data_IF_091380583916
#
_entry.id   IF_091380583916
#
_cell.length_a   1.000
_cell.length_b   1.000
_cell.length_c   1.000
_cell.angle_alpha   90.00
_cell.angle_beta   90.00
_cell.angle_gamma   90.00
#
_symmetry.space_group_name_H-M   'P 1'
#
loop_
_entity.id
_entity.type
_entity.pdbx_description
1 polymer ?
#
# COMPACT_ATOMS: atom_id res chain seq x y z
N UNK A 1 -17.17 -33.06 12.01
CA UNK A 1 -17.12 -31.67 12.24
C UNK A 1 -16.44 -30.85 10.86
N UNK A 2 -17.09 -29.82 10.35
CA UNK A 2 -17.20 -29.39 9.22
C UNK A 2 -15.38 -28.77 9.24
N UNK A 3 -14.61 -29.24 7.99
CA UNK A 3 -13.49 -28.78 7.69
C UNK A 3 -13.24 -27.71 6.84
N UNK A 4 -13.94 -26.84 7.15
CA UNK A 4 -14.14 -25.62 6.61
C UNK A 4 -13.25 -24.46 7.56
N UNK A 5 -11.99 -24.04 7.23
CA UNK A 5 -11.11 -23.49 7.53
C UNK A 5 -12.14 -22.38 7.74
N UNK A 6 -12.32 -21.24 8.60
CA UNK A 6 -12.56 -19.97 8.45
C UNK A 6 -11.95 -19.07 7.71
N UNK A 7 -11.89 -19.22 6.63
CA UNK A 7 -12.10 -18.17 5.04
C UNK A 7 -11.78 -16.83 5.57
N UNK A 8 -12.37 -16.14 6.19
CA UNK A 8 -12.54 -15.01 6.90
C UNK A 8 -11.65 -14.40 8.17
N UNK A 9 -10.68 -15.55 8.38
CA UNK A 9 -9.92 -14.86 9.79
C UNK A 9 -8.70 -15.91 9.80
N UNK A 10 -7.41 -15.05 10.21
CA UNK A 10 -6.34 -15.57 10.23
C UNK A 10 -6.04 -15.82 12.24
N UNK A 11 -5.62 -16.68 11.96
CA UNK A 11 -5.11 -17.36 13.24
C UNK A 11 -3.95 -16.66 14.21
N UNK A 12 -3.59 -16.31 14.83
CA UNK A 12 -2.32 -15.75 15.40
C UNK A 12 -2.36 -16.29 16.74
N UNK A 13 -0.85 -16.52 17.17
CA UNK A 13 -0.45 -17.26 18.59
C UNK A 13 -0.62 -16.52 19.52
N UNK A 14 -1.24 -16.67 20.58
CA UNK A 14 -0.46 -16.38 22.25
C UNK A 14 0.12 -16.86 22.88
N UNK A 15 0.73 -16.06 23.87
CA UNK A 15 1.16 -16.53 25.05
C UNK A 15 3.08 -16.82 25.18
N UNK A 16 3.53 -17.55 26.03
CA UNK A 16 4.83 -17.55 25.99
C UNK A 16 5.73 -18.33 24.78
N UNK A 17 6.26 -17.46 23.69
CA UNK A 17 7.17 -17.28 22.54
C UNK A 17 6.55 -16.98 21.42
N UNK A 18 5.17 -16.24 21.41
CA UNK A 18 4.53 -15.59 20.80
C UNK A 18 5.35 -14.25 20.53
N UNK A 19 5.51 -13.96 19.31
CA UNK A 19 5.67 -12.60 18.40
C UNK A 19 5.37 -11.62 19.27
N UNK A 20 3.48 -11.60 19.82
CA UNK A 20 2.97 -10.58 20.38
C UNK A 20 3.41 -10.46 21.81
N UNK A 21 3.38 -11.80 22.61
CA UNK A 21 4.18 -11.66 23.99
C UNK A 21 5.63 -11.38 23.95
N UNK A 22 6.28 -11.55 23.34
CA UNK A 22 7.82 -10.99 22.98
C UNK A 22 7.83 -9.25 22.77
N UNK A 23 6.69 -8.84 22.01
CA UNK A 23 6.46 -7.26 21.91
C UNK A 23 6.30 -6.78 23.10
N UNK A 24 5.31 -7.20 23.98
CA UNK A 24 5.12 -6.76 24.98
C UNK A 24 6.15 -6.64 26.09
N UNK A 25 6.49 -7.83 26.01
CA UNK A 25 7.88 -7.46 26.96
C UNK A 25 9.18 -6.81 26.41
N UNK A 26 8.90 -6.20 25.25
CA UNK A 26 10.02 -5.60 25.11
C UNK A 26 11.45 -6.23 24.07
N UNK A 27 11.42 -7.33 23.95
CA UNK A 27 12.36 -8.54 23.69
C UNK A 27 12.64 -8.13 21.97
N UNK A 28 12.06 -7.67 21.29
CA UNK A 28 11.89 -7.30 19.96
C UNK A 28 10.46 -6.13 19.40
N UNK A 29 11.57 -5.38 18.83
CA UNK A 29 11.12 -4.05 17.98
C UNK A 29 9.76 -4.30 17.59
N UNK A 30 8.63 -3.20 17.47
CA UNK A 30 7.63 -3.49 16.63
C UNK A 30 7.89 -3.14 15.35
N UNK A 31 8.48 -2.98 14.63
CA UNK A 31 8.70 -3.80 13.21
C UNK A 31 9.08 -4.86 12.77
N UNK A 32 10.37 -4.94 13.56
CA UNK A 32 10.21 -6.93 13.27
C UNK A 32 8.88 -7.90 13.57
N UNK A 33 8.38 -7.36 14.83
CA UNK A 33 7.34 -7.92 14.76
C UNK A 33 5.77 -7.98 13.91
N UNK A 34 5.90 -6.63 13.29
CA UNK A 34 4.64 -6.57 12.14
C UNK A 34 5.74 -7.79 11.10
N UNK A 35 6.73 -7.36 10.37
CA UNK A 35 7.26 -8.06 9.82
C UNK A 35 6.52 -9.90 9.63
N UNK A 36 6.82 -10.18 10.89
CA UNK A 36 7.00 -11.78 11.09
C UNK A 36 5.09 -12.04 11.15
N UNK A 37 3.99 -10.96 11.64
CA UNK A 37 2.79 -10.78 11.75
C UNK A 37 2.76 -11.42 10.33
N UNK A 38 2.74 -10.30 9.45
CA UNK A 38 2.86 -10.29 7.88
C UNK A 38 3.25 -11.44 7.09
N UNK A 39 4.20 -12.12 7.65
CA UNK A 39 4.46 -13.29 6.91
C UNK A 39 3.38 -14.43 7.49
N UNK A 40 3.06 -14.69 8.89
CA UNK A 40 2.08 -15.35 9.26
C UNK A 40 0.78 -15.14 8.23
N UNK A 41 0.41 -13.57 8.05
CA UNK A 41 -0.88 -13.22 7.05
C UNK A 41 -0.72 -14.12 5.84
N UNK A 42 0.50 -13.97 5.28
CA UNK A 42 0.57 -14.75 3.63
C UNK A 42 1.02 -16.13 4.29
N UNK A 43 0.88 -17.01 5.21
CA UNK A 43 1.62 -18.42 5.38
C UNK A 43 0.10 -19.22 5.31
N UNK A 44 0.17 -20.32 4.91
CA UNK A 44 -0.40 -21.48 4.95
C UNK A 44 -0.46 -22.01 6.36
N UNK A 45 -1.62 -21.94 7.23
CA UNK A 45 -2.33 -21.90 9.08
C UNK A 45 -1.44 -23.13 9.18
N UNK A 46 -1.81 -24.52 8.41
CA UNK A 46 -1.86 -25.64 8.56
C UNK A 46 0.02 -26.10 9.13
N UNK A 47 0.70 -25.53 8.17
CA UNK A 47 2.27 -26.14 8.09
C UNK A 47 3.06 -24.78 8.37
N UNK A 48 2.79 -23.63 8.60
CA UNK A 48 3.39 -22.57 8.88
C UNK A 48 4.20 -22.13 7.93
N UNK A 49 4.01 -22.59 6.65
CA UNK A 49 5.05 -22.25 5.81
C UNK A 49 4.30 -20.75 4.85
N UNK A 50 5.04 -19.64 4.73
CA UNK A 50 4.80 -18.96 4.01
C UNK A 50 4.98 -19.08 2.34
N UNK A 51 3.49 -18.47 1.83
CA UNK A 51 4.11 -18.31 0.04
C UNK A 51 4.81 -17.82 -0.67
N UNK A 52 5.63 -18.01 -1.43
CA UNK A 52 6.73 -17.55 -1.89
C UNK A 52 6.69 -15.70 -1.80
N UNK A 53 7.54 -15.27 -1.20
CA UNK A 53 7.33 -13.67 -0.82
C UNK A 53 8.75 -13.39 -1.26
N UNK A 54 8.78 -12.42 -1.86
CA UNK A 54 9.76 -11.80 -1.98
C UNK A 54 10.58 -10.41 -0.95
N UNK A 55 11.51 -9.85 -0.46
CA UNK A 55 11.49 -8.99 0.63
C UNK A 55 11.45 -7.84 -0.06
N UNK A 56 11.56 -7.44 -1.46
CA UNK A 56 11.11 -6.78 -2.07
C UNK A 56 9.50 -6.58 -1.81
N UNK A 57 8.60 -7.55 -1.73
CA UNK A 57 6.77 -7.42 -1.82
C UNK A 57 7.11 -7.47 -0.34
N UNK A 58 7.56 -7.69 0.14
CA UNK A 58 7.06 -7.25 2.19
C UNK A 58 7.47 -6.10 2.49
N UNK A 59 8.33 -5.38 1.56
CA UNK A 59 8.58 -3.96 1.63
C UNK A 59 7.56 -3.01 0.99
N UNK A 60 7.11 -3.57 -0.07
CA UNK A 60 5.61 -2.86 -0.73
C UNK A 60 4.44 -3.08 0.39
N UNK A 61 4.21 -4.11 0.92
CA UNK A 61 2.90 -4.46 1.42
C UNK A 61 3.17 -3.68 3.21
N UNK A 62 4.37 -3.40 3.14
CA UNK A 62 4.49 -2.66 4.57
C UNK A 62 4.64 -1.09 4.37
N UNK A 63 5.03 -0.70 2.89
CA UNK A 63 5.52 0.78 2.95
C UNK A 63 6.51 1.13 2.92
N UNK A 64 7.95 -0.05 3.17
CA UNK A 64 9.08 0.21 3.78
C UNK A 64 10.21 0.32 2.57
N UNK A 65 11.38 0.81 2.90
CA UNK A 65 12.61 -0.04 2.11
C UNK A 65 12.99 -1.32 1.89
N UNK A 66 13.22 -1.87 0.60
CA UNK A 66 13.68 -3.45 0.81
C UNK A 66 15.02 -3.64 1.96
N UNK A 67 15.85 -2.92 1.29
CA UNK A 67 16.92 -2.81 2.44
C UNK A 67 16.70 -3.02 4.06
N UNK A 68 16.05 -2.60 4.67
CA UNK A 68 15.34 -2.50 6.40
C UNK A 68 14.68 -3.59 6.48
N UNK A 69 13.77 -4.34 5.22
CA UNK A 69 12.91 -5.57 5.65
C UNK A 69 14.08 -6.39 5.62
N UNK A 70 14.93 -7.19 4.70
CA UNK A 70 15.91 -7.77 4.30
C UNK A 70 16.88 -7.59 5.65
N UNK A 71 16.79 -6.38 6.33
CA UNK A 71 17.84 -6.55 7.46
C UNK A 71 16.74 -7.30 8.78
N UNK A 72 15.99 -6.71 8.57
CA UNK A 72 14.61 -7.15 9.68
C UNK A 72 14.91 -8.66 10.12
N UNK A 73 14.52 -9.24 8.61
CA UNK A 73 14.65 -10.71 8.78
C UNK A 73 15.52 -10.90 9.12
N UNK A 74 16.64 -10.67 9.44
CA UNK A 74 18.20 -11.43 10.14
C UNK A 74 17.74 -11.04 11.39
N UNK A 75 17.01 -10.32 11.74
CA UNK A 75 16.64 -9.67 13.36
C UNK A 75 15.50 -11.23 14.05
N UNK A 76 14.86 -11.96 12.76
CA UNK A 76 13.99 -12.47 13.30
C UNK A 76 14.08 -13.67 13.97
N UNK A 77 15.68 -14.31 13.67
CA UNK A 77 16.42 -15.46 14.12
C UNK A 77 15.31 -16.18 14.95
N UNK A 78 15.29 -17.73 15.22
CA UNK A 78 14.30 -17.81 16.09
C UNK A 78 12.43 -18.07 15.82
N UNK A 79 11.89 -16.96 15.69
CA UNK A 79 10.47 -16.63 15.25
C UNK A 79 10.30 -17.09 13.32
N UNK A 80 11.12 -17.03 12.77
CA UNK A 80 11.06 -17.13 11.01
C UNK A 80 12.51 -17.65 10.66
N UNK A 81 12.45 -18.82 10.36
CA UNK A 81 13.54 -19.48 9.61
C UNK A 81 13.44 -19.85 8.05
N UNK A 82 14.43 -18.99 7.21
CA UNK A 82 13.80 -19.02 5.50
C UNK A 82 14.48 -20.60 5.39
N UNK A 83 13.55 -21.68 4.95
CA UNK A 83 13.73 -22.82 4.01
C UNK A 83 13.83 -23.31 3.02
N UNK A 84 13.69 -22.15 2.20
CA UNK A 84 14.10 -21.96 0.53
C UNK A 84 13.57 -21.26 -0.35
N UNK A 85 14.99 -21.03 -0.89
CA UNK A 85 15.00 -19.22 -1.43
C UNK A 85 14.87 -19.56 -2.99
N UNK A 86 14.41 -18.94 -3.92
CA UNK A 86 14.41 -18.86 -5.36
C UNK A 86 14.43 -17.77 -5.61
N UNK A 87 13.92 -18.01 -7.39
CA UNK A 87 14.17 -16.15 -8.24
C UNK A 87 12.79 -15.80 -7.83
N UNK A 88 11.61 -16.62 -7.72
CA UNK A 88 10.27 -15.71 -7.01
C UNK A 88 10.62 -15.25 -5.28
N UNK A 89 11.73 -15.31 -4.65
CA UNK A 89 11.82 -14.86 -3.48
C UNK A 89 11.91 -16.26 -2.36
N UNK A 90 11.68 -16.08 -1.16
CA UNK A 90 11.78 -16.97 -0.09
C UNK A 90 10.62 -17.27 0.28
N UNK A 91 10.84 -18.72 0.62
CA UNK A 91 9.55 -19.20 1.99
C UNK A 91 10.16 -19.48 3.21
N UNK A 92 9.75 -18.81 4.19
CA UNK A 92 9.90 -19.27 4.97
C UNK A 92 9.26 -20.22 5.95
N UNK A 93 9.46 -20.24 7.08
CA UNK A 93 8.88 -21.24 8.40
C UNK A 93 8.52 -20.84 9.44
N UNK A 94 7.80 -20.20 10.32
CA UNK A 94 7.30 -19.41 11.15
C UNK A 94 7.38 -20.54 12.66
N UNK A 95 8.16 -19.95 13.13
CA UNK A 95 8.24 -21.11 14.49
C UNK A 95 7.09 -21.36 15.62
N UNK A 96 5.94 -20.40 15.64
CA UNK A 96 4.80 -20.91 16.29
C UNK A 96 4.18 -21.59 15.55
N UNK A 97 4.29 -21.67 14.31
CA UNK A 97 3.52 -23.13 13.69
C UNK A 97 4.37 -24.48 13.48
N UNK A 98 5.39 -24.66 14.57
CA UNK A 98 6.61 -25.90 14.58
C UNK A 98 5.43 -26.10 15.60
N UNK A 99 4.16 -26.98 15.36
CA UNK A 99 3.17 -27.55 15.99
C UNK A 99 3.59 -28.67 16.68
N UNK A 100 4.96 -28.24 17.70
CA UNK A 100 5.44 -29.12 18.72
C UNK A 100 4.43 -28.59 20.38
N UNK A 101 3.99 -29.54 20.35
CA UNK A 101 2.91 -28.96 21.76
C UNK A 101 3.45 -28.26 22.89
N UNK A 102 4.37 -28.63 22.99
CA UNK A 102 5.44 -27.69 23.99
C UNK A 102 5.50 -26.33 24.08
N UNK A 103 5.71 -26.19 22.25
CA UNK A 103 6.68 -25.09 22.02
C UNK A 103 5.52 -23.81 22.16
N UNK A 104 3.80 -24.32 22.14
CA UNK A 104 2.67 -23.12 21.98
C UNK A 104 1.47 -23.57 23.51
N UNK A 105 1.73 -22.08 24.23
CA UNK A 105 0.84 -22.03 25.31
C UNK A 105 -0.57 -22.56 24.89
N UNK A 106 -0.64 -24.10 25.60
CA UNK A 106 -2.17 -24.06 25.60
C UNK A 106 -3.18 -24.09 26.59
N UNK A 107 -4.19 -23.64 25.83
CA UNK A 107 -5.24 -23.86 26.84
C UNK A 107 -5.50 -25.45 28.03
N UNK A 108 -6.67 -25.10 28.64
CA UNK A 108 -7.00 -26.24 29.78
C UNK A 108 -6.94 -27.73 29.33
N UNK A 109 -7.09 -28.11 27.44
CA UNK A 109 -7.40 -28.75 27.46
C UNK A 109 -6.43 -29.17 26.38
N UNK A 110 -4.97 -28.73 26.43
CA UNK A 110 -3.66 -28.89 25.45
C UNK A 110 -4.13 -28.32 23.75
N UNK A 111 -5.05 -27.69 23.55
CA UNK A 111 -4.85 -26.72 22.81
C UNK A 111 -4.16 -25.45 22.69
N UNK A 112 -3.22 -25.17 21.75
CA UNK A 112 -3.21 -24.35 21.24
C UNK A 112 -3.35 -22.68 21.11
N UNK A 113 -3.40 -21.71 22.40
CA UNK A 113 -3.63 -20.61 22.55
C UNK A 113 -3.95 -19.18 21.00
N UNK A 114 -4.73 -19.63 20.99
CA UNK A 114 -4.63 -18.74 19.58
C UNK A 114 -6.04 -17.66 19.29
N UNK A 115 -5.63 -16.41 18.95
CA UNK A 115 -7.09 -15.15 18.29
C UNK A 115 -7.02 -14.89 17.29
N UNK A 116 -8.42 -15.16 16.90
CA UNK A 116 -8.39 -14.35 15.40
C UNK A 116 -8.96 -13.12 14.93
N UNK A 117 -7.79 -13.00 13.75
CA UNK A 117 -7.39 -11.56 13.25
C UNK A 117 -8.36 -11.88 11.87
N UNK A 118 -9.16 -10.40 11.24
CA UNK A 118 -10.08 -10.53 10.28
C UNK A 118 -9.77 -10.74 8.76
N UNK A 119 -9.85 -11.64 8.22
CA UNK A 119 -9.40 -11.79 6.90
C UNK A 119 -10.38 -11.41 5.82
N UNK A 120 -10.15 -10.75 4.65
CA UNK A 120 -11.06 -10.19 3.69
C UNK A 120 -11.20 -8.48 3.27
N UNK A 121 -12.19 -8.19 2.41
CA UNK A 121 -12.19 -6.87 2.58
C UNK A 121 -12.32 -6.03 3.44
N UNK A 122 -11.73 -5.08 3.67
CA UNK A 122 -12.40 -3.77 5.01
C UNK A 122 -11.00 -4.79 6.21
N UNK A 123 -10.40 -5.87 6.38
CA UNK A 123 -9.54 -6.51 7.06
C UNK A 123 -8.22 -5.29 7.65
N UNK A 124 -8.08 -5.37 8.63
CA UNK A 124 -6.48 -4.48 8.95
C UNK A 124 -5.70 -4.49 7.92
N UNK A 125 -4.95 -6.05 7.63
CA UNK A 125 -3.75 -6.09 7.19
C UNK A 125 -4.26 -5.86 5.51
N UNK A 126 -5.70 -6.01 4.98
CA UNK A 126 -6.18 -5.33 3.66
C UNK A 126 -5.82 -3.81 3.67
N UNK A 127 -6.47 -3.23 4.35
CA UNK A 127 -6.63 -2.05 4.55
C UNK A 127 -4.93 -1.46 4.67
N UNK A 128 -4.04 -1.85 5.68
CA UNK A 128 -2.83 -2.09 5.43
C UNK A 128 -2.44 -1.93 3.80
N UNK A 129 -2.66 -2.99 3.39
CA UNK A 129 -1.95 -3.32 2.27
C UNK A 129 -2.34 -2.54 0.95
N UNK A 130 -3.41 -1.64 1.04
CA UNK A 130 -3.72 -0.93 0.42
C UNK A 130 -3.17 0.41 0.71
N UNK A 131 -2.70 0.46 1.75
CA UNK A 131 -2.18 1.74 1.94
C UNK A 131 -3.66 2.80 2.87
N UNK A 132 -4.10 1.99 2.83
CA UNK A 132 -5.26 3.43 3.99
C UNK A 132 -4.66 3.44 5.32
N UNK A 133 -4.32 2.35 5.85
CA UNK A 133 -3.87 2.50 7.02
C UNK A 133 -2.59 2.14 7.01
N UNK A 134 -1.32 2.57 8.34
CA UNK A 134 0.19 2.48 8.60
C UNK A 134 0.24 1.16 9.29
N UNK A 135 1.08 0.69 8.98
CA UNK A 135 1.93 -0.93 9.59
C UNK A 135 1.42 -0.68 11.37
N UNK A 136 2.27 0.41 11.65
CA UNK A 136 2.04 0.85 13.60
C UNK A 136 0.85 1.08 13.08
N UNK A 137 -0.54 1.53 12.62
CA UNK A 137 -1.96 1.17 13.12
C UNK A 137 -2.27 0.04 13.35
N UNK A 138 -2.02 -1.05 11.95
CA UNK A 138 -2.40 -2.44 12.01
C UNK A 138 -1.75 -3.25 12.84
N UNK A 139 -0.70 -2.84 13.85
CA UNK A 139 -0.09 -3.55 15.03
C UNK A 139 -1.00 -3.26 16.11
N UNK A 140 -1.35 -1.79 16.46
CA UNK A 140 -1.90 -1.27 17.69
C UNK A 140 -3.47 -2.08 17.47
N UNK A 141 -4.21 -2.05 16.28
CA UNK A 141 -4.68 -3.17 16.32
C UNK A 141 -4.99 -4.45 16.80
N UNK A 142 -4.27 -5.11 16.22
CA UNK A 142 -3.66 -6.28 16.83
C UNK A 142 -3.68 -6.34 17.79
N UNK A 143 -2.82 -5.55 18.65
CA UNK A 143 -3.20 -5.74 20.22
C UNK A 143 -4.40 -5.26 20.96
N UNK A 144 -4.94 -4.41 20.76
CA UNK A 144 -6.08 -4.26 20.71
C UNK A 144 -7.00 -5.46 20.63
N UNK A 145 -6.83 -6.20 19.75
CA UNK A 145 -7.84 -7.48 19.61
C UNK A 145 -7.44 -8.82 20.78
N UNK A 146 -5.95 -8.76 20.58
CA UNK A 146 -5.88 -9.28 21.88
C UNK A 146 -6.32 -9.27 23.28
N UNK A 147 -6.38 -7.65 23.83
CA UNK A 147 -7.05 -7.52 24.79
C UNK A 147 -8.42 -7.29 24.81
N UNK A 148 -9.07 -7.73 24.05
CA UNK A 148 -10.82 -7.83 23.49
C UNK A 148 -11.74 -8.93 24.01
N UNK A 149 -12.39 -8.46 24.45
CA UNK A 149 -13.52 -9.86 24.67
C UNK A 149 -14.13 -10.43 23.15
N UNK A 150 -13.72 -11.79 23.20
CA UNK A 150 -13.74 -12.76 21.61
C UNK A 150 -15.28 -12.49 21.26
N UNK A 151 -16.33 -12.47 21.92
CA UNK A 151 -17.79 -12.80 21.41
C UNK A 151 -18.60 -10.92 21.46
N UNK A 152 -17.79 -10.05 21.82
CA UNK A 152 -18.46 -8.80 22.00
C UNK A 152 -17.56 -7.46 20.91
N UNK A 153 -16.35 -8.16 21.32
CA UNK A 153 -15.07 -7.14 20.47
C UNK A 153 -14.80 -6.43 20.68
N UNK A 154 -15.28 -6.06 22.77
CA UNK A 154 -15.30 -4.62 23.27
C UNK A 154 -13.64 -4.76 23.78
N UNK A 155 -13.10 -3.84 23.64
CA UNK A 155 -11.51 -4.26 24.65
C UNK A 155 -11.71 -3.91 26.08
N UNK A 156 -11.05 -4.43 27.11
CA UNK A 156 -10.76 -4.20 28.14
C UNK A 156 -10.39 -2.27 28.18
N UNK A 157 -10.77 -1.77 29.80
CA UNK A 157 -10.46 -0.50 29.68
C UNK A 157 -9.08 -0.55 29.74
N UNK A 158 -8.52 0.40 28.73
CA UNK A 158 -6.63 0.38 28.43
C UNK A 158 -6.33 2.19 28.21
N UNK A 159 -5.11 2.36 29.21
CA UNK A 159 -4.35 3.60 29.03
C UNK A 159 -4.20 3.84 27.72
N UNK A 160 -4.07 5.26 26.87
CA UNK A 160 -2.79 5.33 26.05
C UNK A 160 -1.72 5.39 26.49
N UNK A 161 -0.93 4.89 27.43
CA UNK A 161 0.25 4.57 28.42
C UNK A 161 0.58 3.59 27.82
N UNK A 162 -0.72 2.60 28.42
CA UNK A 162 -0.41 1.18 28.87
C UNK A 162 -0.35 0.57 27.16
N UNK A 163 -1.46 1.05 26.21
CA UNK A 163 -1.04 0.70 24.87
C UNK A 163 0.47 1.29 24.02
N UNK A 164 0.89 2.46 24.50
CA UNK A 164 2.19 2.76 24.40
C UNK A 164 4.00 2.30 24.85
N UNK A 165 3.54 1.12 26.10
CA UNK A 165 4.37 0.57 26.66
C UNK A 165 4.17 -0.90 25.54
N UNK A 166 2.72 -0.98 25.71
CA UNK A 166 2.63 -2.53 24.81
C UNK A 166 3.46 -2.52 23.47
N UNK A 167 3.32 -1.34 22.67
CA UNK A 167 3.60 -1.67 20.97
C UNK A 167 4.77 -0.62 21.39
N UNK A 168 5.56 -0.44 22.22
CA UNK A 168 6.87 0.30 22.14
C UNK A 168 7.42 1.76 21.55
N UNK A 169 5.70 2.33 21.62
CA UNK A 169 5.65 3.56 20.54
C UNK A 169 5.28 4.66 22.29
N UNK A 170 5.45 6.09 21.41
CA UNK A 170 5.48 6.93 22.41
C UNK A 170 4.03 7.58 22.38
N UNK A 171 2.98 7.84 23.30
CA UNK A 171 1.94 8.55 23.39
C UNK A 171 0.93 9.28 22.21
N UNK A 172 2.16 9.57 21.74
CA UNK A 172 1.54 10.58 20.93
C UNK A 172 1.05 10.22 19.11
N UNK A 173 2.22 8.79 19.12
CA UNK A 173 2.08 8.36 18.07
C UNK A 173 1.08 7.13 18.09
N UNK A 174 0.83 6.48 19.19
CA UNK A 174 -0.64 5.76 19.76
C UNK A 174 -1.89 6.82 19.32
N UNK A 175 -1.89 8.06 20.40
CA UNK A 175 -3.23 8.72 19.62
C UNK A 175 -3.28 9.05 18.13
N UNK A 176 -2.28 9.17 17.89
CA UNK A 176 -2.63 9.62 15.79
C UNK A 176 -2.89 8.63 15.34
N UNK A 177 -2.20 7.36 15.74
CA UNK A 177 -2.48 5.52 15.02
C UNK A 177 -4.29 5.60 15.42
N UNK A 178 -4.55 6.03 16.62
CA UNK A 178 -5.99 5.21 16.72
C UNK A 178 -7.07 6.36 16.43
N UNK A 179 -6.20 7.45 15.82
CA UNK A 179 -6.93 8.96 14.71
C UNK A 179 -7.70 7.95 13.46
N UNK A 180 -6.51 7.61 13.03
CA UNK A 180 -6.46 6.43 11.73
C UNK A 180 -7.21 5.51 11.65
N UNK A 181 -7.37 4.60 13.14
CA UNK A 181 -8.23 3.66 12.89
C UNK A 181 -9.46 3.72 12.93
N UNK A 182 -9.45 5.18 13.65
CA UNK A 182 -11.06 5.45 13.73
C UNK A 182 -11.54 5.64 12.43
N UNK A 183 -11.14 6.54 11.44
CA UNK A 183 -10.90 7.21 10.66
C UNK A 183 -11.11 6.09 9.00
N UNK A 184 -10.62 5.06 9.74
CA UNK A 184 -10.57 3.59 8.40
C UNK A 184 -11.41 2.81 9.22
N UNK A 185 -12.61 3.12 10.00
CA UNK A 185 -13.98 2.39 10.78
C UNK A 185 -13.07 0.88 11.19
N UNK A 186 -11.93 0.58 11.90
CA UNK A 186 -11.42 -0.37 12.13
C UNK A 186 -11.98 -0.78 13.65
N UNK A 187 -12.01 0.13 14.44
CA UNK A 187 -12.29 0.78 15.24
C UNK A 187 -13.16 1.85 16.22
N UNK A 188 -14.42 1.62 17.13
CA UNK A 188 -15.16 2.91 17.59
C UNK A 188 -14.86 3.21 18.70
N UNK A 189 -14.21 4.37 19.78
CA UNK A 189 -14.15 4.44 21.14
C UNK A 189 -15.13 4.54 21.50
N UNK A 190 -15.97 3.86 22.41
CA UNK A 190 -17.00 3.67 23.27
C UNK A 190 -17.12 4.57 25.10
N UNK A 191 -15.89 4.72 25.43
CA UNK A 191 -15.74 5.43 26.84
C UNK A 191 -16.20 6.55 26.68
N UNK A 192 -16.37 7.15 27.80
CA UNK A 192 -16.59 8.51 27.37
C UNK A 192 -15.31 9.30 27.63
N UNK A 193 -15.09 10.40 27.73
CA UNK A 193 -13.24 11.33 27.43
C UNK A 193 -12.57 11.06 28.47
N UNK A 194 -13.31 11.39 29.44
CA UNK A 194 -12.54 11.12 31.14
C UNK A 194 -12.37 10.16 31.75
N UNK A 195 -12.79 9.00 31.05
CA UNK A 195 -13.02 7.55 31.33
C UNK A 195 -11.21 6.60 30.96
N UNK A 196 -10.98 5.07 31.07
CA UNK A 196 -10.29 4.71 30.33
C UNK A 196 -10.64 4.10 29.31
N UNK A 197 -9.86 4.24 28.32
CA UNK A 197 -10.52 3.65 26.90
C UNK A 197 -11.62 2.72 25.98
N UNK A 198 -12.20 2.65 26.15
CA UNK A 198 -12.74 1.47 25.86
C UNK A 198 -13.32 1.20 24.26
N UNK A 199 -13.05 0.54 23.93
CA UNK A 199 -12.56 0.35 22.17
C UNK A 199 -13.51 -0.82 21.42
N UNK A 200 -14.57 -0.38 20.62
CA UNK A 200 -15.08 -1.72 19.40
C UNK A 200 -14.64 -1.92 18.63
N UNK A 201 -13.80 -3.00 18.32
CA UNK A 201 -13.70 -3.29 17.70
C UNK A 201 -14.27 -4.18 16.39
N UNK A 202 -14.25 -3.75 15.27
CA UNK A 202 -15.05 -4.62 14.08
C UNK A 202 -14.79 -6.09 13.99
N UNK A 203 -15.48 -7.22 13.37
CA UNK A 203 -16.80 -6.41 13.07
C UNK A 203 -17.78 -7.63 14.35
N UNK A 204 -18.78 -6.38 14.59
CA UNK A 204 -19.93 -6.94 14.62
C UNK A 204 -20.86 -7.48 13.31
N UNK A 205 -21.23 -8.48 12.60
CA UNK A 205 -21.52 -8.51 10.90
C UNK A 205 -22.89 -7.55 11.33
N UNK A 206 -22.63 -6.37 10.34
CA UNK A 206 -23.59 -5.20 10.25
C UNK A 206 -24.91 -5.98 9.61
N UNK A 207 -26.51 -5.99 9.87
CA UNK A 207 -27.26 -6.08 8.82
C UNK A 207 -27.27 -4.90 8.22
N UNK A 208 -26.73 -5.65 6.49
CA UNK A 208 -26.54 -5.33 5.20
C UNK A 208 -25.64 -3.65 5.22
N UNK A 209 -24.52 -3.39 6.03
CA UNK A 209 -23.91 -2.34 5.14
C UNK A 209 -24.26 -1.67 3.86
N UNK A 210 -24.29 -0.74 3.67
CA UNK A 210 -23.72 -0.21 2.58
C UNK A 210 -22.19 -0.49 2.17
N UNK A 211 -22.26 -0.54 0.98
CA UNK A 211 -20.91 -0.86 0.14
C UNK A 211 -19.60 -0.07 0.52
N UNK A 212 -19.33 0.30 1.47
CA UNK A 212 -17.81 1.32 1.03
C UNK A 212 -16.82 0.96 0.10
N UNK A 213 -17.22 2.13 -0.82
CA UNK A 213 -16.51 2.19 -2.04
C UNK A 213 -15.18 3.11 -0.97
N UNK A 214 -13.98 2.52 -0.96
CA UNK A 214 -12.64 2.95 -0.58
C UNK A 214 -12.85 4.39 -0.83
N UNK A 215 -12.69 5.62 -0.22
CA UNK A 215 -12.25 6.74 -0.85
C UNK A 215 -11.01 6.68 -0.98
N UNK A 216 -10.46 6.29 -2.38
CA UNK A 216 -8.98 6.22 -2.76
C UNK A 216 -8.52 7.30 -1.98
N UNK A 217 -7.67 6.74 -1.04
CA UNK A 217 -6.40 7.87 -0.37
C UNK A 217 -5.86 8.14 -1.32
N UNK A 218 -5.93 9.33 -1.42
CA UNK A 218 -5.59 10.14 -3.29
C UNK A 218 -4.48 9.45 -3.60
N UNK A 219 -4.80 8.94 -4.86
CA UNK A 219 -3.84 7.66 -5.34
C UNK A 219 -2.92 9.62 -6.13
N UNK A 220 -1.61 8.61 -5.50
CA UNK A 220 -0.53 10.00 -5.48
C UNK A 220 -0.79 10.20 -7.02
N UNK A 221 -0.88 11.32 -7.51
CA UNK A 221 -1.12 10.98 -8.61
C UNK A 221 -0.24 11.23 -9.61
N UNK A 222 0.24 9.74 -9.95
CA UNK A 222 1.11 8.99 -10.61
C UNK A 222 1.76 9.79 -11.51
N UNK A 223 1.20 10.35 -12.07
CA UNK A 223 1.43 11.56 -13.69
C UNK A 223 2.19 12.83 -12.60
N UNK A 224 1.88 12.96 -11.91
CA UNK A 224 2.32 14.41 -11.16
C UNK A 224 4.43 14.36 -10.95
N UNK A 225 4.45 13.25 -10.66
CA UNK A 225 5.92 12.76 -10.78
C UNK A 225 6.80 12.33 -11.79
N UNK A 226 6.12 11.77 -13.43
CA UNK A 226 6.26 12.07 -14.69
C UNK A 226 6.92 13.40 -14.89
N UNK A 227 8.81 12.72 -14.93
CA UNK A 227 8.95 14.00 -15.91
C UNK A 227 8.93 14.43 -17.42
N UNK A 228 8.30 15.63 -18.22
CA UNK A 228 8.35 15.83 -19.07
C UNK A 228 9.34 17.21 -19.72
N UNK A 229 9.55 17.02 -21.55
CA UNK A 229 9.59 17.54 -21.75
C UNK A 229 8.73 18.59 -23.05
N UNK A 230 9.57 19.49 -23.54
CA UNK A 230 8.62 20.11 -24.62
C UNK A 230 7.63 19.20 -26.07
N UNK A 231 8.54 17.73 -25.93
CA UNK A 231 7.67 17.00 -27.17
C UNK A 231 7.19 15.42 -26.44
N UNK A 232 8.00 15.22 -24.96
CA UNK A 232 7.62 14.08 -24.42
C UNK A 232 7.26 13.95 -23.01
N UNK A 233 6.72 12.61 -22.58
CA UNK A 233 6.27 12.47 -21.23
C UNK A 233 6.94 11.18 -20.78
N UNK A 234 7.99 11.32 -19.82
CA UNK A 234 8.60 9.95 -19.52
C UNK A 234 7.51 9.07 -18.57
N UNK A 235 8.26 7.71 -18.90
CA UNK A 235 7.44 6.96 -17.34
C UNK A 235 7.77 6.99 -16.22
N UNK A 236 7.61 6.89 -15.02
CA UNK A 236 8.24 6.74 -14.01
C UNK A 236 9.35 6.33 -13.81
N UNK A 237 9.21 5.16 -14.52
CA UNK A 237 11.21 4.31 -14.84
C UNK A 237 12.04 4.63 -15.84
N UNK A 238 11.60 5.29 -16.48
CA UNK A 238 12.06 6.21 -17.44
C UNK A 238 12.55 5.25 -18.66
N UNK A 239 11.98 3.92 -18.73
CA UNK A 239 12.38 2.98 -19.76
C UNK A 239 11.41 3.30 -21.44
N UNK A 240 10.12 3.76 -20.67
CA UNK A 240 9.43 4.38 -22.12
C UNK A 240 8.83 5.58 -21.69
N UNK A 241 8.72 6.55 -23.05
CA UNK A 241 8.04 7.96 -23.42
C UNK A 241 7.15 7.86 -24.16
N UNK A 242 6.34 8.64 -24.23
CA UNK A 242 5.38 8.79 -24.95
C UNK A 242 5.33 10.63 -25.52
N UNK A 243 5.27 10.56 -26.98
CA UNK A 243 5.37 11.57 -28.01
C UNK A 243 4.13 12.48 -27.35
N UNK A 244 4.15 13.37 -27.14
CA UNK A 244 2.62 14.21 -27.00
C UNK A 244 2.25 14.88 -27.76
N UNK A 245 2.78 14.76 -28.92
CA UNK A 245 2.19 15.53 -30.42
C UNK A 245 1.22 14.50 -30.76
N UNK A 246 2.23 13.02 -31.26
CA UNK A 246 1.72 11.94 -32.04
C UNK A 246 1.11 10.41 -31.54
N UNK A 247 1.28 10.85 -30.06
CA UNK A 247 1.23 9.69 -29.26
C UNK A 247 1.81 8.23 -29.54
N UNK A 248 2.86 8.63 -30.29
CA UNK A 248 3.72 6.93 -30.53
C UNK A 248 4.44 7.20 -29.18
N UNK A 249 4.86 5.91 -28.75
CA UNK A 249 5.52 5.29 -27.61
C UNK A 249 6.87 4.72 -27.99
N UNK A 250 7.57 5.41 -27.27
CA UNK A 250 9.61 4.69 -27.36
C UNK A 250 9.66 4.22 -26.23
N UNK A 251 10.57 3.16 -26.91
CA UNK A 251 11.35 2.43 -25.53
C UNK A 251 12.90 2.32 -25.28
N UNK A 252 13.30 2.49 -24.42
CA UNK A 252 14.41 2.73 -24.03
C UNK A 252 15.44 1.73 -24.09
N UNK A 253 16.37 1.22 -24.49
CA UNK A 253 17.58 -0.01 -24.81
C UNK A 253 17.39 -0.43 -23.49
N UNK A 254 18.16 0.50 -22.54
CA UNK A 254 18.53 0.36 -21.20
C UNK A 254 18.38 1.37 -20.50
N UNK A 255 17.85 1.32 -19.52
CA UNK A 255 17.22 1.99 -18.05
C UNK A 255 18.31 3.14 -18.01
N UNK A 256 17.81 4.59 -17.70
CA UNK A 256 18.90 5.33 -17.67
C UNK A 256 20.26 5.88 -18.59
N UNK A 257 20.18 5.00 -19.56
CA UNK A 257 21.14 5.31 -20.66
C UNK A 257 20.77 4.65 -22.31
N UNK A 258 21.27 5.04 -23.62
CA UNK A 258 21.13 4.64 -24.47
C UNK A 258 20.02 4.98 -25.21
N UNK A 259 19.51 4.84 -26.41
CA UNK A 259 18.76 5.28 -27.81
C UNK A 259 17.42 4.91 -27.29
N UNK A 260 16.41 5.68 -27.82
CA UNK A 260 15.02 5.74 -27.53
C UNK A 260 14.69 5.21 -29.21
N UNK A 261 13.90 4.18 -28.80
CA UNK A 261 13.34 3.50 -30.41
C UNK A 261 11.71 3.36 -30.13
N UNK A 262 10.88 3.26 -31.56
CA UNK A 262 9.55 3.62 -31.80
C UNK A 262 8.86 2.40 -31.28
N UNK A 263 8.30 1.73 -30.55
CA UNK A 263 7.50 0.30 -30.52
C UNK A 263 6.53 0.48 -30.80
N UNK A 264 6.65 -0.83 -31.46
CA UNK A 264 5.74 -1.13 -32.45
C UNK A 264 4.67 -1.50 -32.06
N UNK A 265 3.43 -1.36 -32.27
CA UNK A 265 1.68 -1.39 -31.64
C UNK A 265 1.53 -2.56 -31.31
N UNK A 266 2.03 -3.61 -31.80
CA UNK A 266 1.98 -5.83 -31.66
C UNK A 266 2.71 -5.32 -29.65
N UNK A 267 3.73 -4.83 -29.46
CA UNK A 267 4.57 -4.81 -28.56
C UNK A 267 4.48 -3.72 -27.13
N UNK A 268 2.77 -3.05 -27.65
CA UNK A 268 2.03 -2.22 -26.53
C UNK A 268 1.69 -2.90 -25.79
N UNK A 269 1.30 -4.28 -25.13
CA UNK A 269 1.01 -5.15 -24.55
C UNK A 269 2.00 -5.32 -23.01
N UNK A 270 3.22 -5.05 -23.51
CA UNK A 270 4.57 -5.52 -22.62
C UNK A 270 4.60 -3.75 -21.95
N UNK A 271 4.41 -2.80 -22.23
CA UNK A 271 4.21 -1.27 -21.61
C UNK A 271 3.05 -1.83 -20.34
N UNK A 272 3.78 -1.65 -18.80
CA UNK A 272 2.51 -1.92 -17.77
C UNK A 272 1.49 -1.16 -18.00
N UNK A 273 0.21 -1.63 -17.26
CA UNK A 273 -1.15 -1.04 -17.53
C UNK A 273 -0.89 0.38 -16.70
N UNK A 274 -0.15 0.77 -15.89
CA UNK A 274 0.32 1.63 -14.90
C UNK A 274 0.57 2.91 -15.69
N UNK A 275 1.79 2.71 -16.66
CA UNK A 275 2.62 3.76 -17.76
C UNK A 275 1.40 4.02 -18.61
N UNK A 276 0.63 3.05 -18.92
CA UNK A 276 0.15 3.29 -20.38
C UNK A 276 -1.25 4.27 -19.92
N UNK A 277 -2.12 3.75 -18.84
CA UNK A 277 -3.48 4.94 -18.45
C UNK A 277 -2.43 5.99 -18.02
N UNK A 278 -1.26 6.36 -17.65
CA UNK A 278 -0.43 7.52 -17.63
C UNK A 278 -0.18 8.52 -18.59
N UNK A 279 -0.05 7.83 -19.59
CA UNK A 279 0.36 8.43 -20.73
C UNK A 279 -0.94 8.77 -21.86
N UNK A 280 -2.32 7.60 -21.34
CA UNK A 280 -3.28 8.28 -21.68
C UNK A 280 -4.04 9.77 -21.58
N UNK A 281 -3.96 9.73 -19.83
CA UNK A 281 -4.23 10.46 -18.79
C UNK A 281 -3.48 12.15 -19.70
N UNK A 282 -2.39 11.77 -19.50
CA UNK A 282 -1.94 13.32 -19.94
C UNK A 282 -1.82 13.58 -21.80
N UNK A 283 -2.27 12.51 -22.33
CA UNK A 283 -2.05 12.88 -24.22
C UNK A 283 -3.67 13.91 -23.97
N UNK A 284 -4.71 13.23 -22.90
CA UNK A 284 -5.86 14.06 -22.84
C UNK A 284 -5.80 15.17 -22.05
N UNK A 285 -5.05 15.45 -21.52
CA UNK A 285 -5.00 17.01 -20.71
C UNK A 285 -4.26 17.49 -21.62
N UNK A 286 -3.12 16.96 -22.45
CA UNK A 286 -2.60 18.06 -23.74
C UNK A 286 -3.02 17.95 -25.03
N UNK A 287 -4.38 17.73 -24.74
CA UNK A 287 -5.74 17.69 -26.12
C UNK A 287 -6.00 18.98 -25.69
N UNK A 288 -6.99 18.58 -24.59
CA UNK A 288 -7.78 19.86 -23.68
C UNK A 288 -7.29 21.32 -23.59
N UNK A 289 -5.61 21.44 -23.36
CA UNK A 289 -5.19 22.09 -23.33
C UNK A 289 -4.98 22.96 -24.33
N UNK A 290 -4.77 22.11 -25.83
CA UNK A 290 -4.63 22.29 -27.25
C UNK A 290 -5.72 22.92 -27.93
N UNK A 291 -7.05 22.30 -26.90
CA UNK A 291 -8.50 22.96 -27.26
C UNK A 291 -8.54 24.26 -26.77
N UNK A 292 -8.55 24.36 -25.46
CA UNK A 292 -8.79 25.76 -25.17
C UNK A 292 -7.72 26.78 -25.98
N UNK A 293 -6.57 26.62 -25.90
CA UNK A 293 -5.51 27.77 -26.95
C UNK A 293 -5.71 27.95 -28.03
N UNK A 294 -6.53 26.89 -28.95
CA UNK A 294 -7.49 26.84 -30.20
C UNK A 294 -9.01 28.22 -30.09
N UNK A 295 -9.28 27.76 -28.90
CA UNK A 295 -10.48 28.43 -28.64
C UNK A 295 -10.15 29.80 -28.49
N UNK A 296 -9.18 30.08 -27.52
CA UNK A 296 -8.81 31.35 -26.95
C UNK A 296 -8.18 32.42 -28.31
N UNK A 297 -7.29 31.52 -29.08
CA UNK A 297 -6.77 31.93 -30.20
C UNK A 297 -7.64 32.49 -31.03
N UNK A 298 -8.57 31.80 -31.43
CA UNK A 298 -10.02 31.83 -32.17
C UNK A 298 -11.02 32.76 -31.95
N UNK A 299 -10.56 33.78 -30.55
CA UNK A 299 -11.14 34.85 -29.65
C UNK A 299 -10.32 36.08 -30.57
N UNK A 300 -9.17 35.79 -30.15
CA UNK A 300 -8.59 37.16 -30.74
C UNK A 300 -7.93 37.16 -32.04
N UNK A 301 -8.73 36.48 -33.20
CA UNK A 301 -8.43 36.43 -34.27
C UNK A 301 -9.55 37.23 -35.05
N UNK A 302 -9.88 38.79 -35.23
CA UNK A 302 -10.63 39.46 -35.93
C UNK A 302 -10.50 38.67 -37.01
N UNK A 303 -11.64 39.13 -37.95
CA UNK A 303 -12.16 39.09 -39.37
C UNK A 303 -11.05 39.22 -40.69
N UNK A 304 -10.61 38.04 -41.03
CA UNK A 304 -10.33 38.00 -42.29
C UNK A 304 -10.07 36.82 -42.69
N UNK A 305 -10.93 36.00 -43.79
CA UNK A 305 -10.78 34.86 -44.64
C UNK A 305 -10.71 34.08 -44.46
N UNK A 306 -12.04 32.60 -44.66
CA UNK A 306 -11.84 31.52 -45.20
C UNK A 306 -11.10 31.78 -47.01
N UNK A 307 -10.90 30.45 -47.27
CA UNK A 307 -9.65 29.44 -47.18
C UNK A 307 -9.06 29.34 -48.82
N UNK A 308 -7.58 29.19 -48.31
CA UNK A 308 -6.88 29.21 -49.58
C UNK A 308 -5.58 27.94 -49.21
N UNK A 309 -5.03 26.89 -49.98
CA UNK A 309 -4.27 25.95 -49.88
C UNK A 309 -2.99 27.19 -49.80
N UNK A 310 -1.98 26.29 -48.99
CA UNK A 310 -0.38 26.31 -49.19
C UNK A 310 0.21 27.54 -48.43
N UNK A 311 0.80 27.70 -47.52
CA UNK A 311 1.62 28.64 -47.30
C UNK A 311 1.02 28.77 -45.60
N UNK A 312 1.43 28.46 -44.86
CA UNK A 312 1.95 29.25 -43.05
C UNK A 312 2.31 27.48 -42.51
N UNK A 313 3.42 27.11 -42.16
CA UNK A 313 4.09 26.60 -41.52
C UNK A 313 4.88 26.85 -40.69
N UNK A 314 5.43 27.94 -40.38
CA UNK A 314 6.68 29.09 -40.00
C UNK A 314 6.08 29.82 -38.89
N UNK A 315 5.06 30.55 -39.06
CA UNK A 315 4.66 31.86 -38.05
C UNK A 315 3.88 31.11 -37.38
N UNK A 316 3.58 29.67 -36.60
CA UNK A 316 2.71 29.50 -35.75
C UNK A 316 4.00 28.48 -34.60
N UNK A 317 5.10 28.70 -35.53
CA UNK A 317 6.29 27.83 -34.04
C UNK A 317 6.89 28.98 -33.17
N UNK A 318 6.85 30.02 -33.32
CA UNK A 318 7.60 31.27 -33.18
C UNK A 318 6.87 31.71 -31.85
N UNK A 319 5.39 31.69 -32.41
CA UNK A 319 4.45 32.24 -30.96
C UNK A 319 4.54 31.65 -30.10
N UNK A 320 4.24 30.11 -30.48
CA UNK A 320 4.39 29.00 -29.32
C UNK A 320 5.89 28.53 -28.35
N UNK A 321 6.35 28.98 -29.03
CA UNK A 321 7.74 28.83 -28.54
C UNK A 321 8.09 30.20 -27.23
N UNK A 322 7.96 30.89 -28.07
CA UNK A 322 7.87 32.32 -27.19
C UNK A 322 6.73 32.36 -25.78
N UNK A 323 5.50 32.03 -26.28
CA UNK A 323 4.51 31.90 -25.18
C UNK A 323 5.16 30.40 -24.05
N UNK A 324 5.17 29.44 -24.31
CA UNK A 324 6.06 28.64 -23.52
C UNK A 324 7.27 28.81 -23.32
N UNK A 325 8.28 29.53 -23.70
CA UNK A 325 9.37 30.30 -22.47
C UNK A 325 8.73 31.19 -22.01
N UNK A 326 7.49 31.96 -21.45
CA UNK A 326 6.86 33.00 -20.51
C UNK A 326 6.67 31.98 -20.20
N UNK A 327 5.91 30.75 -19.73
CA UNK A 327 5.51 29.69 -18.63
C UNK A 327 6.62 29.32 -17.97
N UNK A 328 8.08 29.66 -18.32
CA UNK A 328 9.06 29.51 -17.33
C UNK A 328 8.66 30.23 -15.65
N UNK A 329 7.20 29.79 -14.84
CA UNK A 329 7.36 29.87 -13.77
C UNK A 329 8.62 30.29 -12.94
N UNK A 330 8.79 31.12 -12.48
CA UNK A 330 9.81 31.65 -11.20
C UNK A 330 9.52 30.34 -10.15
N UNK A 331 10.48 29.32 -9.76
CA UNK A 331 10.23 28.31 -8.81
C UNK A 331 10.92 29.43 -7.22
#
# INVERSE_FOLDING_TARGET
MSDKVQTSTQQVPLGSGSIITSLGLGRIKPFPAMVALTLNYRSNWNNGKTWWTSDRKLADLMGMSHRYVRDTLEELTGWVTRIKQGVKGSIYQLTHHLCEPHNVPSDKHGNPLKFAVPRGEDAPFEKMFAGEITWKACLIWILLKVHSDFKTGKTKPISMETLAMWCGFNKKTVCDMIKELEAAELLERVSAPHEKSVFQLYPKPAEKRPVYRPKKRRQKNTYQDMRTDEQHCYSFNEKYRCNLNTAAIEVRERHGRGKWHPLKDRERHLVPKVIMEAFDNMLDEAREIRWHLRKALGLDGSDTAHPGADTAQEGLNDAQAEFLSSLKLEL
#
